data_IF_493019640850
#
_entry.id   IF_493019640850
#
_cell.length_a   1.000
_cell.length_b   1.000
_cell.length_c   1.000
_cell.angle_alpha   90.00
_cell.angle_beta   90.00
_cell.angle_gamma   90.00
#
_symmetry.space_group_name_H-M   'P 1'
#
loop_
_entity.id
_entity.type
_entity.pdbx_description
1 polymer ?
#
# COMPACT_ATOMS: atom_id res chain seq x y z
N UNK A 1 31.15 1.21 28.73
CA UNK A 1 29.38 1.08 28.35
C UNK A 1 28.99 1.65 26.95
N UNK A 2 28.62 1.55 25.80
CA UNK A 2 28.50 1.61 24.82
C UNK A 2 27.12 2.63 25.34
N UNK A 3 27.46 4.37 25.15
CA UNK A 3 26.25 5.65 24.67
C UNK A 3 25.20 4.95 24.00
N UNK A 4 24.38 4.70 23.51
CA UNK A 4 23.05 4.06 22.92
C UNK A 4 22.58 5.71 22.84
N UNK A 5 23.10 6.10 21.39
CA UNK A 5 22.66 7.26 20.67
C UNK A 5 21.28 6.65 20.29
N UNK A 6 20.39 7.49 21.04
CA UNK A 6 18.86 7.94 20.59
C UNK A 6 18.45 8.49 19.40
N UNK A 7 18.92 8.12 18.25
CA UNK A 7 18.98 8.28 16.32
C UNK A 7 16.98 9.05 16.93
N UNK A 8 16.40 9.71 16.45
CA UNK A 8 15.40 10.44 16.57
C UNK A 8 14.98 10.55 14.44
N UNK A 9 14.23 9.59 14.22
CA UNK A 9 14.28 9.56 12.80
C UNK A 9 12.55 10.04 12.61
N UNK A 10 12.35 11.29 11.59
CA UNK A 10 11.36 12.33 11.81
C UNK A 10 10.97 12.27 9.75
N UNK A 11 11.80 11.50 9.37
CA UNK A 11 12.09 11.42 7.77
C UNK A 11 10.90 11.20 6.80
N UNK A 12 10.67 9.83 7.52
CA UNK A 12 9.55 8.47 6.90
C UNK A 12 8.36 8.69 6.68
N UNK A 13 7.54 9.41 7.55
CA UNK A 13 5.86 9.68 7.62
C UNK A 13 6.18 8.23 9.01
N UNK A 14 6.69 7.55 9.41
CA UNK A 14 6.54 6.34 10.44
C UNK A 14 5.59 6.67 11.34
N UNK A 15 4.42 5.65 11.96
CA UNK A 15 3.99 5.77 12.75
C UNK A 15 4.76 5.32 14.22
N UNK A 16 4.49 6.51 15.03
CA UNK A 16 5.99 6.15 16.15
C UNK A 16 5.47 5.45 17.32
N UNK A 17 4.49 4.86 17.30
CA UNK A 17 3.97 3.38 17.90
C UNK A 17 3.99 2.15 17.41
N UNK A 18 3.95 1.66 18.35
CA UNK A 18 4.46 -0.01 18.08
C UNK A 18 2.86 -0.22 17.53
N UNK A 19 3.24 -1.40 16.74
CA UNK A 19 1.79 -1.95 16.76
C UNK A 19 0.90 -2.76 17.36
N UNK A 20 -0.55 -3.02 17.20
CA UNK A 20 -1.53 -2.84 18.43
C UNK A 20 -1.17 -4.69 18.67
N UNK A 21 -1.45 -4.41 19.78
CA UNK A 21 -0.91 -6.61 20.58
C UNK A 21 -1.75 -7.39 20.00
N UNK A 22 -2.71 -7.21 19.07
CA UNK A 22 -3.30 -8.22 18.52
C UNK A 22 -2.49 -8.31 17.70
N UNK A 23 -1.98 -7.50 16.56
CA UNK A 23 -1.10 -7.59 15.42
C UNK A 23 0.00 -8.19 15.74
N UNK A 24 0.72 -7.75 17.01
CA UNK A 24 1.83 -8.82 17.60
C UNK A 24 1.40 -10.30 18.17
N UNK A 25 0.30 -10.57 19.12
CA UNK A 25 -0.19 -11.67 18.78
C UNK A 25 -0.68 -13.10 17.45
N UNK A 26 -1.08 -12.01 16.41
CA UNK A 26 -1.62 -12.75 15.57
C UNK A 26 0.20 -13.34 14.85
N UNK A 27 1.16 -12.01 14.57
CA UNK A 27 2.10 -12.51 14.11
C UNK A 27 3.04 -13.47 14.92
N UNK A 28 2.74 -13.70 16.41
CA UNK A 28 3.51 -14.87 17.02
C UNK A 28 2.94 -16.03 16.69
N UNK A 29 1.49 -16.38 16.56
CA UNK A 29 1.26 -17.17 16.16
C UNK A 29 1.23 -17.89 14.18
N UNK A 30 2.01 -17.02 14.43
CA UNK A 30 2.18 -17.57 12.39
C UNK A 30 2.56 -19.09 12.47
N UNK A 31 2.52 -19.94 11.60
CA UNK A 31 3.07 -21.03 11.27
C UNK A 31 4.00 -21.15 10.03
N UNK A 32 4.97 -20.89 10.62
CA UNK A 32 6.30 -21.06 9.40
C UNK A 32 6.15 -21.90 8.89
N UNK A 33 6.14 -23.11 8.84
CA UNK A 33 5.70 -24.22 8.20
C UNK A 33 4.53 -24.40 6.60
N UNK A 34 4.10 -23.54 6.90
CA UNK A 34 3.02 -22.88 6.09
C UNK A 34 3.62 -22.09 4.77
N UNK A 35 4.42 -21.94 4.91
CA UNK A 35 5.57 -20.92 3.79
C UNK A 35 5.79 -21.59 2.49
N UNK A 36 5.20 -23.24 2.48
CA UNK A 36 6.23 -24.01 1.42
C UNK A 36 4.35 -23.88 0.67
N UNK A 37 3.45 -23.23 1.40
CA UNK A 37 2.31 -23.28 0.27
C UNK A 37 2.02 -21.58 -0.35
N UNK A 38 1.64 -21.70 -1.24
CA UNK A 38 0.90 -20.63 -1.88
C UNK A 38 -0.14 -19.87 -0.83
N UNK A 39 -0.12 -18.99 -0.70
CA UNK A 39 -1.23 -18.26 -0.03
C UNK A 39 -2.57 -18.11 -0.93
N UNK A 40 -3.44 -17.85 -0.66
CA UNK A 40 -5.07 -17.57 -1.22
C UNK A 40 -4.70 -16.50 -2.30
N UNK A 41 -5.12 -16.87 -3.46
CA UNK A 41 -4.36 -15.82 -4.62
C UNK A 41 -5.36 -14.54 -4.64
N UNK A 42 -6.35 -14.77 -3.82
CA UNK A 42 -7.57 -13.89 -3.42
C UNK A 42 -7.64 -12.99 -1.57
N UNK A 43 -7.62 -12.12 -1.73
CA UNK A 43 -7.66 -11.14 -0.06
C UNK A 43 -9.10 -10.92 0.32
N UNK A 44 -9.83 -11.95 0.11
CA UNK A 44 -11.35 -12.00 0.09
C UNK A 44 -11.47 -11.75 1.73
N UNK A 45 -11.48 -12.43 2.81
CA UNK A 45 -11.88 -12.19 4.07
C UNK A 45 -10.81 -10.78 4.47
N UNK A 46 -9.76 -10.23 4.02
CA UNK A 46 -9.62 -8.54 4.34
C UNK A 46 -10.49 -7.86 3.85
N UNK A 47 -10.76 -8.09 2.30
CA UNK A 47 -11.61 -7.50 1.66
C UNK A 47 -12.85 -7.01 2.57
N UNK A 48 -13.48 -8.00 2.71
CA UNK A 48 -14.86 -8.28 3.17
C UNK A 48 -14.66 -7.78 4.64
N UNK A 49 -13.86 -7.63 5.79
CA UNK A 49 -13.04 -6.66 6.62
C UNK A 49 -13.23 -5.81 6.87
N UNK A 50 -12.50 -5.16 5.65
CA UNK A 50 -12.42 -4.04 5.19
C UNK A 50 -13.60 -3.16 4.97
N UNK A 51 -14.47 -3.88 3.82
CA UNK A 51 -15.94 -3.09 3.52
C UNK A 51 -16.88 -3.10 4.80
N UNK A 52 -16.81 -3.99 5.67
CA UNK A 52 -17.34 -3.68 7.09
C UNK A 52 -17.13 -2.83 7.52
N UNK A 53 -15.79 -2.67 8.18
CA UNK A 53 -15.02 -1.50 8.80
C UNK A 53 -15.40 -0.21 8.25
N UNK A 54 -15.51 0.04 6.82
CA UNK A 54 -15.82 1.34 6.26
C UNK A 54 -17.39 1.48 6.29
N UNK A 55 -18.27 0.28 6.25
CA UNK A 55 -19.79 0.62 6.27
C UNK A 55 -19.65 0.59 4.99
N UNK A 56 -19.48 -0.14 3.77
CA UNK A 56 -19.51 -0.06 1.86
C UNK A 56 -19.89 -1.43 1.45
N UNK A 57 -20.19 -1.80 -0.07
CA UNK A 57 -20.37 -3.27 -0.33
C UNK A 57 -19.28 -3.05 -0.48
N UNK A 58 -19.11 -4.48 -0.36
CA UNK A 58 -17.34 -5.15 -0.67
C UNK A 58 -17.04 -5.15 -1.91
N UNK A 59 -18.17 -5.19 -3.25
CA UNK A 59 -17.37 -4.93 -4.46
C UNK A 59 -16.91 -3.57 -4.28
N UNK A 60 -16.77 -2.64 -3.93
CA UNK A 60 -16.27 -1.84 -4.16
C UNK A 60 -14.69 -1.75 -3.10
N UNK A 61 -14.54 -2.86 -2.88
CA UNK A 61 -12.93 -2.75 -2.17
C UNK A 61 -12.33 -4.12 -2.97
N UNK A 62 -10.72 -3.73 -2.61
CA UNK A 62 -10.01 -4.49 -3.78
C UNK A 62 -8.56 -4.37 -2.79
N UNK A 63 -8.24 -5.30 -2.29
CA UNK A 63 -6.58 -5.52 -1.35
C UNK A 63 -6.38 -5.29 -2.72
N UNK A 64 -4.84 -4.65 -2.36
CA UNK A 64 -3.26 -4.94 -3.54
C UNK A 64 -2.18 -4.80 -2.50
N UNK A 65 -0.80 -4.89 -3.00
CA UNK A 65 0.41 -5.00 -2.23
C UNK A 65 0.89 -3.21 -2.23
N UNK A 66 0.39 -2.34 -1.36
CA UNK A 66 0.07 -1.21 -1.20
C UNK A 66 0.25 -0.26 -2.85
N UNK A 67 0.28 1.27 -2.54
CA UNK A 67 -0.03 1.87 -3.43
C UNK A 67 0.57 1.62 -4.77
N UNK A 68 1.28 0.91 -5.39
CA UNK A 68 2.00 1.13 -6.37
C UNK A 68 1.40 -0.02 -7.30
N UNK A 69 0.94 -1.05 -7.03
CA UNK A 69 -0.31 -2.13 -7.71
C UNK A 69 -1.41 -1.58 -7.44
N UNK A 70 -1.93 -0.60 -6.61
CA UNK A 70 -2.98 0.21 -7.21
C UNK A 70 -2.93 1.34 -7.75
N UNK A 71 -2.19 2.39 -7.75
CA UNK A 71 -2.01 2.87 -8.37
C UNK A 71 -1.71 2.07 -10.54
N UNK A 72 -0.92 1.72 -10.12
CA UNK A 72 -0.85 0.65 -12.02
C UNK A 72 -1.89 0.15 -12.15
N UNK A 73 -2.64 -0.68 -11.68
CA UNK A 73 -4.26 -1.13 -11.94
C UNK A 73 -5.02 -0.14 -12.33
N UNK A 74 -4.93 1.22 -11.68
CA UNK A 74 -6.15 1.91 -11.80
C UNK A 74 -5.74 2.85 -13.37
N UNK A 75 -4.44 3.05 -13.51
CA UNK A 75 -3.49 3.65 -14.54
C UNK A 75 -3.77 2.53 -15.82
N UNK A 76 -4.02 1.22 -15.75
CA UNK A 76 -3.80 0.34 -16.93
C UNK A 76 -5.76 0.01 -17.36
N UNK A 77 -6.75 0.26 -16.82
CA UNK A 77 -8.37 -0.47 -16.59
C UNK A 77 -8.67 0.99 -17.26
N UNK A 78 -7.98 1.63 -18.36
CA UNK A 78 -8.59 2.91 -19.08
C UNK A 78 -7.77 3.19 -20.07
N UNK A 79 -8.14 3.04 -21.13
CA UNK A 79 -7.47 3.55 -22.35
C UNK A 79 -7.49 5.28 -22.69
N UNK A 80 -6.52 5.59 -23.41
CA UNK A 80 -6.44 7.10 -24.24
C UNK A 80 -6.37 8.15 -23.28
N UNK A 81 -5.84 8.41 -21.88
CA UNK A 81 -5.86 8.66 -20.98
C UNK A 81 -4.33 9.99 -20.59
N UNK A 82 -5.48 10.93 -20.58
CA UNK A 82 -4.38 12.07 -19.80
C UNK A 82 -4.81 12.35 -18.17
N UNK A 83 -3.45 12.01 -17.92
CA UNK A 83 -3.47 12.41 -16.43
C UNK A 83 -2.75 13.78 -15.75
N UNK A 84 -3.44 14.36 -15.17
CA UNK A 84 -3.34 15.48 -14.38
C UNK A 84 -2.61 15.32 -12.53
N UNK A 85 -1.56 15.78 -12.92
CA UNK A 85 -0.79 15.75 -11.49
C UNK A 85 -0.53 16.94 -10.74
N UNK A 86 -1.30 17.58 -9.74
CA UNK A 86 -1.34 19.07 -9.00
C UNK A 86 0.33 18.61 -8.32
N UNK A 87 1.38 19.88 -7.90
CA UNK A 87 2.63 19.84 -7.46
C UNK A 87 2.52 21.09 -6.23
N UNK A 88 3.02 20.44 -5.17
CA UNK A 88 3.74 19.53 -5.28
C UNK A 88 3.34 18.01 -4.72
N UNK A 89 4.13 17.06 -5.15
CA UNK A 89 3.42 15.59 -5.85
C UNK A 89 4.81 14.78 -4.90
N UNK A 90 4.25 13.37 -4.50
CA UNK A 90 4.94 12.39 -4.23
C UNK A 90 6.12 11.97 -5.55
N UNK A 91 7.32 12.11 -5.50
CA UNK A 91 8.26 11.16 -6.74
C UNK A 91 7.69 9.95 -7.29
N UNK A 92 6.75 9.09 -6.38
CA UNK A 92 6.08 7.90 -6.43
C UNK A 92 5.37 8.10 -7.83
N UNK A 93 4.46 9.60 -7.95
CA UNK A 93 3.48 9.13 -9.27
C UNK A 93 4.02 9.46 -10.50
N UNK A 94 5.50 10.06 -10.52
CA UNK A 94 6.36 10.47 -11.54
C UNK A 94 6.70 8.89 -12.30
N UNK A 95 7.58 8.24 -10.88
CA UNK A 95 8.18 7.14 -11.40
C UNK A 95 7.04 5.61 -11.97
N UNK A 96 5.82 6.16 -11.50
CA UNK A 96 4.64 5.13 -12.47
C UNK A 96 4.51 5.62 -13.36
N UNK A 97 4.39 6.61 -13.42
CA UNK A 97 3.74 6.92 -15.54
C UNK A 97 4.99 7.05 -16.35
N UNK A 98 6.44 7.03 -15.37
CA UNK A 98 7.15 6.58 -16.33
C UNK A 98 7.63 5.23 -16.43
N UNK A 99 7.09 4.70 -15.85
CA UNK A 99 7.50 2.64 -16.10
C UNK A 99 6.21 2.31 -16.93
N UNK A 100 4.86 3.08 -16.32
CA UNK A 100 3.57 2.74 -17.50
C UNK A 100 3.95 3.40 -19.26
N UNK A 101 4.60 3.99 -19.23
CA UNK A 101 5.16 4.41 -20.82
C UNK A 101 3.59 5.46 -21.21
N UNK A 102 3.15 5.80 -20.21
CA UNK A 102 2.49 7.06 -20.77
C UNK A 102 2.73 8.41 -20.82
N UNK A 103 1.89 9.01 -21.52
CA UNK A 103 2.23 10.85 -21.91
C UNK A 103 1.59 11.37 -21.03
N UNK A 104 2.64 12.27 -20.29
CA UNK A 104 2.54 13.36 -19.06
C UNK A 104 2.26 14.68 -19.65
N UNK A 105 0.96 14.90 -18.89
CA UNK A 105 0.64 16.52 -19.09
C UNK A 105 0.57 17.29 -17.29
N UNK A 106 2.03 17.99 -17.36
CA UNK A 106 2.04 18.38 -16.34
C UNK A 106 1.32 19.94 -15.81
N UNK A 107 0.83 20.45 -15.35
CA UNK A 107 -0.03 22.00 -15.17
C UNK A 107 0.62 22.49 -13.86
N UNK A 108 1.48 23.89 -14.79
CA UNK A 108 2.35 24.65 -13.80
C UNK A 108 1.31 25.51 -12.83
#
# INVERSE_FOLDING_TARGET
MKKEIKEIYLDKNENPYKPSKNIIKELESFDIESFRLFPDYSAKELDLAMANNLNIDKDNIISVNGMYEAFYCILNSFENKKILLQEPYRDLYKKILEYSKLVMILLK
#
